data_IF_684037116754
#
_entry.id   IF_684037116754
#
_cell.length_a   1.000
_cell.length_b   1.000
_cell.length_c   1.000
_cell.angle_alpha   90.00
_cell.angle_beta   90.00
_cell.angle_gamma   90.00
#
_symmetry.space_group_name_H-M   'P 1'
#
loop_
_entity.id
_entity.type
_entity.pdbx_description
1 polymer ?
#
# COMPACT_ATOMS: atom_id res chain seq x y z
N UNK A 1 14.28 6.38 -27.71
CA UNK A 1 14.63 6.38 -25.93
C UNK A 1 13.91 5.18 -25.84
N UNK A 2 14.46 4.01 -25.01
CA UNK A 2 13.59 2.88 -24.40
C UNK A 2 12.66 3.47 -23.10
N UNK A 3 11.27 3.48 -23.16
CA UNK A 3 10.57 3.69 -22.27
C UNK A 3 10.52 2.58 -21.32
N UNK A 4 11.70 2.48 -20.64
CA UNK A 4 11.71 1.58 -19.48
C UNK A 4 10.39 2.19 -18.22
N UNK A 5 9.46 1.88 -18.33
CA UNK A 5 7.99 1.92 -17.67
C UNK A 5 8.13 0.77 -16.36
N UNK A 6 9.07 0.85 -15.45
CA UNK A 6 9.96 0.34 -14.20
C UNK A 6 8.57 0.57 -13.60
N UNK A 7 7.38 0.88 -13.32
CA UNK A 7 6.38 0.97 -12.47
C UNK A 7 5.68 0.06 -12.60
N UNK A 8 5.31 -0.36 -14.45
CA UNK A 8 4.29 -1.85 -14.20
C UNK A 8 4.62 -2.82 -14.18
N UNK A 9 5.91 -2.55 -13.29
CA UNK A 9 6.51 -4.12 -12.51
C UNK A 9 5.25 -4.73 -11.74
N UNK A 10 4.71 -3.74 -11.02
CA UNK A 10 4.03 -3.87 -10.09
C UNK A 10 2.20 -4.44 -10.19
N UNK A 11 2.44 -4.42 -11.15
CA UNK A 11 0.78 -4.43 -11.79
C UNK A 11 0.14 -5.54 -11.73
N UNK A 12 -0.68 -6.08 -10.89
CA UNK A 12 -1.02 -7.47 -10.95
C UNK A 12 -0.65 -8.37 -10.12
N UNK A 13 1.27 -8.05 -9.49
CA UNK A 13 1.60 -8.28 -8.45
C UNK A 13 1.20 -8.81 -6.76
N UNK A 14 1.06 -10.02 -5.75
CA UNK A 14 0.86 -10.22 -4.99
C UNK A 14 2.01 -9.76 -3.89
N UNK A 15 1.93 -8.53 -3.27
CA UNK A 15 2.82 -7.88 -2.46
C UNK A 15 1.97 -7.59 -1.09
N UNK A 16 2.79 -8.40 0.06
CA UNK A 16 2.93 -8.86 1.40
C UNK A 16 3.59 -7.54 1.90
N UNK A 17 2.73 -6.93 2.61
CA UNK A 17 3.25 -5.48 3.13
C UNK A 17 3.48 -5.44 4.85
N UNK A 18 4.45 -5.76 5.75
CA UNK A 18 4.37 -6.26 7.37
C UNK A 18 4.32 -4.26 8.20
N UNK A 19 3.33 -4.21 8.72
CA UNK A 19 3.50 -2.91 9.19
C UNK A 19 2.65 -1.88 8.45
N UNK A 20 1.33 -2.63 7.88
CA UNK A 20 0.37 -1.51 6.64
C UNK A 20 -0.01 -0.29 7.11
N UNK A 21 -0.51 -0.66 8.64
CA UNK A 21 -1.48 0.12 9.42
C UNK A 21 -0.52 1.43 10.04
N UNK A 22 0.65 1.07 10.40
CA UNK A 22 1.66 2.40 10.21
C UNK A 22 1.47 3.81 9.06
N UNK A 23 2.30 5.12 9.68
CA UNK A 23 2.20 6.27 8.67
C UNK A 23 2.91 5.25 7.14
N UNK A 24 4.09 4.75 7.54
CA UNK A 24 4.94 4.31 6.42
C UNK A 24 4.38 3.01 5.71
N UNK A 25 3.91 2.47 6.01
CA UNK A 25 3.13 1.44 5.17
C UNK A 25 1.92 1.62 4.82
N UNK A 26 1.09 2.64 5.57
CA UNK A 26 -0.13 2.86 4.68
C UNK A 26 0.44 3.77 3.29
N UNK A 27 1.04 4.60 3.06
CA UNK A 27 1.82 5.89 2.13
C UNK A 27 2.61 4.43 1.22
N UNK A 28 3.02 3.53 1.89
CA UNK A 28 3.41 2.48 0.26
C UNK A 28 2.44 1.73 -0.02
N UNK A 29 1.45 0.95 1.05
CA UNK A 29 -0.23 0.57 0.67
C UNK A 29 -0.30 1.09 -0.20
N UNK A 30 -1.20 2.53 0.26
CA UNK A 30 -1.38 3.23 -1.43
C UNK A 30 -0.95 3.16 -2.56
N UNK A 31 0.51 3.74 -2.54
CA UNK A 31 1.02 3.70 -3.79
C UNK A 31 1.19 2.30 -4.54
N UNK A 32 1.37 1.19 -3.74
CA UNK A 32 1.30 -0.05 -4.43
C UNK A 32 -0.04 -0.30 -5.42
N UNK A 33 -1.19 -0.34 -4.26
CA UNK A 33 -2.51 0.30 -4.74
C UNK A 33 -2.87 0.60 -5.98
N UNK A 34 -2.37 2.11 -5.73
CA UNK A 34 -2.53 3.22 -7.05
C UNK A 34 -1.25 2.21 -8.45
N UNK A 35 -0.42 1.61 -8.26
CA UNK A 35 0.20 0.92 -9.14
C UNK A 35 -0.72 -0.12 -9.76
N UNK A 36 -1.31 -0.75 -8.64
CA UNK A 36 -2.29 -1.67 -9.63
C UNK A 36 -1.86 -3.11 -8.86
N UNK A 37 -1.00 -3.16 -8.03
CA UNK A 37 -0.81 -4.11 -6.99
C UNK A 37 -1.97 -4.93 -6.09
N UNK A 38 -1.68 -6.00 -5.67
CA UNK A 38 -2.49 -6.76 -5.09
C UNK A 38 -1.88 -6.89 -3.84
N UNK A 39 -2.03 -5.76 -2.92
CA UNK A 39 -1.39 -5.86 -1.54
C UNK A 39 -2.43 -6.07 -0.72
N UNK A 40 -1.58 -7.13 0.26
CA UNK A 40 -1.55 -7.69 1.35
C UNK A 40 -1.40 -7.57 2.56
N UNK A 41 -2.01 -7.08 3.70
CA UNK A 41 -1.31 -5.92 5.07
C UNK A 41 -0.96 -7.02 5.95
N UNK A 42 0.10 -7.08 6.90
CA UNK A 42 -0.02 -7.77 7.88
C UNK A 42 0.48 -6.83 9.42
N UNK A 43 -0.35 -6.28 10.34
CA UNK A 43 0.04 -5.61 10.98
C UNK A 43 -0.77 -5.65 12.63
N UNK A 44 0.06 -4.72 13.48
CA UNK A 44 -0.78 -4.31 14.99
C UNK A 44 -2.09 -3.09 14.12
N UNK A 45 -2.70 -2.96 15.42
CA UNK A 45 -3.71 -1.74 14.90
C UNK A 45 -2.92 -0.32 15.10
N UNK A 46 -3.61 0.24 13.86
CA UNK A 46 -3.11 1.53 13.70
C UNK A 46 -2.65 1.92 15.14
N UNK A 47 -1.59 3.14 15.29
CA UNK A 47 -1.03 3.76 16.00
C UNK A 47 -1.28 5.02 17.07
N UNK A 48 -2.51 5.37 16.49
CA UNK A 48 -3.06 7.07 16.08
C UNK A 48 -4.23 6.97 15.89
N UNK A 49 -4.82 8.05 16.38
CA UNK A 49 -6.57 8.43 16.04
C UNK A 49 -6.69 10.02 15.60
N UNK A 50 -7.00 10.28 14.41
CA UNK A 50 -6.67 9.61 13.44
C UNK A 50 -5.57 8.84 12.99
N UNK A 51 -5.54 7.98 11.94
CA UNK A 51 -4.47 7.51 11.22
C UNK A 51 -4.31 7.31 10.06
N UNK A 52 -3.17 7.84 9.27
CA UNK A 52 -3.10 7.94 7.88
C UNK A 52 -3.88 6.55 7.25
N UNK A 53 -3.99 5.72 7.63
CA UNK A 53 -4.70 4.09 7.40
C UNK A 53 -5.71 4.35 7.34
N UNK A 54 -6.75 4.69 7.88
CA UNK A 54 -7.93 5.18 8.13
C UNK A 54 -8.88 6.75 7.26
N UNK A 55 -7.48 7.58 7.21
CA UNK A 55 -8.03 8.64 6.67
C UNK A 55 -7.41 8.66 5.00
N UNK A 56 -6.92 7.58 4.32
CA UNK A 56 -6.74 7.11 3.02
C UNK A 56 -7.65 5.95 2.58
N UNK A 57 -8.34 4.99 3.46
CA UNK A 57 -9.94 4.33 3.60
C UNK A 57 -9.21 2.99 3.22
N UNK A 58 -7.74 2.77 3.90
CA UNK A 58 -7.13 1.82 2.85
C UNK A 58 -7.87 0.26 3.27
N UNK A 59 -8.64 0.14 4.65
CA UNK A 59 -9.09 -1.08 4.49
C UNK A 59 -9.98 -1.71 3.92
N UNK A 60 -10.49 -0.73 2.52
CA UNK A 60 -11.48 -1.16 1.55
C UNK A 60 -10.78 -1.42 0.56
N UNK A 61 -9.49 -0.75 0.15
CA UNK A 61 -8.62 -1.39 -0.96
C UNK A 61 -8.08 -2.41 -1.02
N UNK A 62 -7.28 -2.43 -0.15
CA UNK A 62 -6.44 -3.85 0.41
C UNK A 62 -6.81 -5.33 1.28
#
# INVERSE_FOLDING_TARGET
>A
MENNNHLEFFKSKNILITGHTGFKGSWLALWLTELGANVIGYSLDPPTNPSLFQALNLKERI
#
